data_IF_974414450750
#
_entry.id   IF_974414450750
#
_cell.length_a   1.000
_cell.length_b   1.000
_cell.length_c   1.000
_cell.angle_alpha   90.00
_cell.angle_beta   90.00
_cell.angle_gamma   90.00
#
_symmetry.space_group_name_H-M   'P 1'
#
loop_
_entity.id
_entity.type
_entity.pdbx_description
1 polymer ?
#
# COMPACT_ATOMS: atom_id res chain seq x y z
N UNK A 1 -2.97 11.53 10.89
CA UNK A 1 -3.34 11.80 9.55
C UNK A 1 -4.42 11.35 9.18
N UNK A 2 -5.58 11.64 8.61
CA UNK A 2 -6.72 11.39 8.29
C UNK A 2 -6.93 11.34 6.58
N UNK A 3 -6.45 9.85 6.20
CA UNK A 3 -6.78 9.65 4.76
C UNK A 3 -8.19 9.35 4.18
N UNK A 4 -8.79 10.09 3.30
CA UNK A 4 -10.34 9.26 2.62
C UNK A 4 -9.95 8.33 2.44
N UNK A 5 -10.76 6.89 2.57
CA UNK A 5 -10.10 5.53 1.68
C UNK A 5 -11.31 6.04 0.70
N UNK A 6 -10.51 5.46 -0.63
CA UNK A 6 -11.14 5.17 -2.32
C UNK A 6 -10.69 3.88 -2.67
N UNK A 7 -11.37 2.70 -2.44
CA UNK A 7 -10.57 1.74 -3.11
C UNK A 7 -10.10 2.01 -4.91
N UNK A 8 -8.97 1.31 -5.09
CA UNK A 8 -8.20 1.41 -6.27
C UNK A 8 -7.77 0.20 -6.86
N UNK A 9 -7.87 -0.17 -7.46
CA UNK A 9 -6.97 -1.80 -7.87
C UNK A 9 -5.72 -1.14 -8.28
N UNK A 10 -4.46 -1.81 -8.10
CA UNK A 10 -2.66 -1.52 -7.85
C UNK A 10 -2.57 -0.97 -8.74
N UNK A 11 -3.37 -1.69 -10.14
CA UNK A 11 -3.34 -1.44 -11.84
C UNK A 11 -3.44 0.03 -12.21
N UNK A 12 -4.60 0.43 -11.45
CA UNK A 12 -4.98 2.37 -11.62
C UNK A 12 -4.04 3.51 -11.33
N UNK A 13 -2.99 3.05 -9.93
CA UNK A 13 -2.22 4.10 -9.86
C UNK A 13 -0.92 2.94 -10.72
N UNK A 14 -0.52 2.39 -10.88
CA UNK A 14 0.72 2.21 -11.98
C UNK A 14 0.29 2.66 -13.03
N UNK A 15 -1.02 2.50 -14.10
CA UNK A 15 -0.87 3.14 -15.37
C UNK A 15 -1.06 4.94 -15.23
N UNK A 16 -1.39 4.86 -13.59
CA UNK A 16 -1.30 6.39 -14.00
C UNK A 16 -0.32 7.23 -13.92
N UNK A 17 0.68 6.52 -12.78
CA UNK A 17 2.53 7.20 -13.07
C UNK A 17 3.16 6.35 -14.13
N UNK A 18 2.76 5.53 -14.95
CA UNK A 18 3.58 5.36 -16.35
C UNK A 18 3.15 6.87 -17.26
N UNK A 19 1.22 6.81 -17.24
CA UNK A 19 0.91 8.24 -18.26
C UNK A 19 1.72 9.21 -18.20
N UNK A 20 1.86 9.75 -16.37
CA UNK A 20 2.64 11.01 -15.96
C UNK A 20 4.12 10.81 -16.08
N UNK A 21 4.83 9.65 -16.85
CA UNK A 21 6.13 9.86 -16.80
C UNK A 21 6.77 9.41 -15.31
N UNK A 22 6.35 8.89 -14.76
CA UNK A 22 7.19 8.35 -13.40
C UNK A 22 7.43 7.10 -13.43
N UNK A 23 8.92 6.99 -12.91
CA UNK A 23 9.64 5.66 -12.51
C UNK A 23 9.58 5.46 -11.13
N UNK A 24 8.77 3.99 -10.69
CA UNK A 24 8.39 3.69 -9.71
C UNK A 24 10.11 3.13 -9.21
N UNK A 25 10.69 3.56 -8.04
CA UNK A 25 11.93 3.31 -7.44
C UNK A 25 11.70 2.01 -6.16
N UNK A 26 10.66 2.26 -5.99
CA UNK A 26 10.40 1.43 -4.22
C UNK A 26 9.37 1.23 -4.35
N UNK A 27 8.89 0.09 -4.37
CA UNK A 27 7.38 -0.27 -3.75
C UNK A 27 7.64 -1.29 -2.27
N UNK A 28 6.46 -0.65 -1.42
CA UNK A 28 6.63 -1.54 0.20
C UNK A 28 4.97 -1.30 0.53
N UNK A 29 5.09 -2.93 1.26
CA UNK A 29 3.97 -3.54 1.42
C UNK A 29 4.17 -3.52 3.13
N UNK A 30 4.28 -2.57 4.32
CA UNK A 30 4.61 -2.95 5.01
C UNK A 30 3.48 -3.49 6.05
N UNK A 31 3.93 -4.69 7.10
CA UNK A 31 2.79 -5.21 8.00
C UNK A 31 2.13 -4.47 9.07
N UNK A 32 1.22 -4.82 9.19
CA UNK A 32 0.46 -3.93 9.63
C UNK A 32 0.77 -3.62 11.44
N UNK A 33 1.12 -2.89 12.16
CA UNK A 33 1.39 -2.45 13.35
C UNK A 33 1.16 -3.65 14.44
N UNK A 34 1.88 -4.27 15.13
CA UNK A 34 1.89 -5.55 16.16
C UNK A 34 0.72 -5.47 17.27
N UNK A 35 0.16 -3.69 17.67
CA UNK A 35 -0.92 -3.49 18.43
C UNK A 35 -2.20 -3.46 17.33
N UNK A 36 -2.39 -3.47 16.07
CA UNK A 36 -2.83 -3.86 15.30
C UNK A 36 -3.63 -5.11 15.02
N UNK A 37 -2.51 -5.46 15.03
CA UNK A 37 -2.86 -7.70 15.14
C UNK A 37 -3.40 -8.02 16.29
N UNK A 38 -3.21 -7.25 17.68
CA UNK A 38 -3.31 -7.02 18.59
C UNK A 38 -4.74 -7.36 18.87
N UNK A 39 -5.31 -6.61 18.31
CA UNK A 39 -6.70 -6.64 18.60
C UNK A 39 -8.24 -7.53 17.85
N UNK A 40 -7.06 -8.28 16.92
CA UNK A 40 -7.93 -9.20 16.26
C UNK A 40 -7.74 -10.63 16.05
N UNK A 41 -6.90 -11.12 17.55
CA UNK A 41 -6.19 -12.27 17.54
C UNK A 41 -7.10 -13.55 16.62
N UNK A 42 -8.19 -13.65 16.53
CA UNK A 42 -8.36 -14.82 15.49
C UNK A 42 -7.70 -14.34 14.19
N UNK A 43 -7.26 -13.94 13.55
CA UNK A 43 -7.41 -13.32 12.42
C UNK A 43 -4.91 -13.27 12.12
N UNK A 44 -4.97 -14.37 12.76
CA UNK A 44 -3.51 -14.82 12.49
C UNK A 44 -2.53 -13.99 11.23
N UNK A 45 -3.11 -15.05 10.50
CA UNK A 45 -2.62 -14.95 9.22
C UNK A 45 -2.91 -13.62 8.25
N UNK A 46 -4.04 -12.21 9.46
CA UNK A 46 -3.73 -10.95 8.46
C UNK A 46 -2.19 -10.02 8.58
N UNK A 47 -1.18 -11.11 8.95
CA UNK A 47 0.16 -10.28 9.02
C UNK A 47 0.36 -10.55 7.67
N UNK A 48 -0.18 -11.39 6.41
CA UNK A 48 0.30 -11.57 5.71
C UNK A 48 0.00 -11.07 4.73
N UNK A 49 -1.48 -9.95 4.92
CA UNK A 49 -2.39 -9.27 3.45
C UNK A 49 -2.40 -8.16 3.63
N UNK A 50 -1.13 -7.51 2.77
CA UNK A 50 -1.00 -6.39 2.55
C UNK A 50 -2.03 -5.25 2.52
N UNK A 51 -1.85 -4.04 3.76
CA UNK A 51 -2.96 -3.23 4.16
C UNK A 51 -2.76 -1.90 3.34
N UNK A 52 -1.86 -1.18 3.54
CA UNK A 52 -0.82 -0.01 3.03
C UNK A 52 -0.16 -0.65 1.89
N UNK A 53 0.11 0.55 0.79
CA UNK A 53 0.99 0.44 -0.36
C UNK A 53 1.75 1.83 -0.03
N UNK A 54 2.72 1.61 0.06
CA UNK A 54 3.97 3.10 -0.66
C UNK A 54 4.48 2.58 -1.91
N UNK A 55 4.67 4.02 -2.44
CA UNK A 55 5.63 3.71 -4.20
C UNK A 55 6.20 4.82 -3.79
N UNK A 56 7.46 4.74 -3.94
CA UNK A 56 8.67 5.97 -4.27
C UNK A 56 8.95 6.42 -5.66
N UNK A 57 8.39 7.15 -6.61
CA UNK A 57 8.18 7.33 -7.44
C UNK A 57 9.90 8.99 -7.72
N UNK A 58 10.31 8.77 -9.15
CA UNK A 58 11.38 9.64 -9.65
C UNK A 58 11.11 9.83 -11.11
N UNK A 59 10.75 11.23 -11.46
CA UNK A 59 10.27 11.81 -12.39
C UNK A 59 11.41 11.25 -13.81
N UNK A 60 11.02 10.87 -14.86
CA UNK A 60 11.87 10.99 -16.11
C UNK A 60 11.39 11.97 -16.98
#
# INVERSE_FOLDING_TARGET
VHVRFVHRPLARYLNALVAAGLLVERMVEPAPPPGFLAQAPEYTDAATVPRLLALRCRKT
#
